data_IF_154875022683
#
_entry.id   IF_154875022683
#
_cell.length_a   1.000
_cell.length_b   1.000
_cell.length_c   1.000
_cell.angle_alpha   90.00
_cell.angle_beta   90.00
_cell.angle_gamma   90.00
#
_symmetry.space_group_name_H-M   'P 1'
#
loop_
_entity.id
_entity.type
_entity.pdbx_description
1 polymer ?
#
# COMPACT_ATOMS: atom_id res chain seq x y z
N UNK A 1 15.65 17.30 5.16
CA UNK A 1 16.96 17.61 4.15
C UNK A 1 18.04 18.13 4.53
N UNK A 2 18.43 19.02 5.24
CA UNK A 2 19.64 19.30 6.06
C UNK A 2 20.66 18.12 5.74
N UNK A 3 20.55 17.35 6.86
CA UNK A 3 21.31 16.37 6.98
C UNK A 3 21.31 15.30 6.17
N UNK A 4 20.74 15.19 4.56
CA UNK A 4 20.91 14.48 3.76
C UNK A 4 20.26 13.28 4.10
N UNK A 5 19.37 13.16 4.82
CA UNK A 5 18.35 11.47 5.28
C UNK A 5 17.39 11.61 4.73
N UNK A 6 17.33 10.51 3.91
CA UNK A 6 15.98 9.60 3.08
C UNK A 6 15.21 9.01 4.37
N UNK A 7 13.66 9.67 3.90
CA UNK A 7 13.09 9.06 4.97
C UNK A 7 11.71 8.32 3.75
N UNK A 8 11.55 7.26 3.91
CA UNK A 8 10.92 6.03 3.16
C UNK A 8 9.64 5.70 4.48
N UNK A 9 8.15 5.67 4.07
CA UNK A 9 7.02 5.35 5.05
C UNK A 9 6.57 4.67 4.21
N UNK A 10 6.11 3.29 4.87
CA UNK A 10 5.59 2.02 3.90
C UNK A 10 3.94 2.31 4.55
N UNK A 11 2.75 2.47 4.22
CA UNK A 11 1.76 2.04 5.02
C UNK A 11 0.55 1.68 4.43
N UNK A 12 -0.48 0.73 5.34
CA UNK A 12 -1.42 0.34 4.48
C UNK A 12 -2.29 0.90 4.36
N UNK A 13 -3.02 1.70 5.40
CA UNK A 13 -3.60 2.78 5.36
C UNK A 13 -3.60 4.21 4.89
N UNK A 14 -3.79 4.61 4.38
CA UNK A 14 -3.51 6.24 3.76
C UNK A 14 -3.70 7.37 4.87
N UNK A 15 -4.71 7.23 6.04
CA UNK A 15 -4.89 8.31 7.18
C UNK A 15 -3.23 8.21 7.98
N UNK A 16 -2.25 7.21 8.14
CA UNK A 16 -1.09 6.77 8.81
C UNK A 16 -1.02 8.44 9.26
N UNK A 17 -0.52 9.48 8.31
CA UNK A 17 0.41 10.69 8.37
C UNK A 17 -0.68 12.03 8.82
N UNK A 18 -0.57 12.60 10.11
CA UNK A 18 -1.21 13.50 9.94
C UNK A 18 -1.23 14.77 8.90
N UNK A 19 -1.71 15.72 8.52
CA UNK A 19 -2.14 16.92 8.04
C UNK A 19 -0.71 17.54 7.61
N UNK A 20 -0.19 18.14 8.56
CA UNK A 20 0.80 18.74 9.10
C UNK A 20 2.31 18.05 8.41
N UNK A 21 2.21 16.68 8.62
CA UNK A 21 3.23 16.22 7.66
C UNK A 21 3.04 15.74 6.12
N UNK A 22 1.90 15.83 6.03
CA UNK A 22 1.87 15.27 4.34
C UNK A 22 2.50 16.60 3.46
N UNK A 23 2.49 17.57 3.73
CA UNK A 23 2.96 18.57 3.18
C UNK A 23 4.61 18.92 2.94
N UNK A 24 4.82 18.03 3.83
CA UNK A 24 6.67 17.45 3.77
C UNK A 24 6.74 16.94 2.88
N UNK A 25 5.82 15.92 2.07
CA UNK A 25 6.67 14.92 1.48
C UNK A 25 6.72 15.23 -0.05
N UNK A 26 7.47 14.71 -0.21
CA UNK A 26 8.35 14.86 -1.92
C UNK A 26 7.61 14.18 -2.99
N UNK A 27 7.64 12.48 -2.51
CA UNK A 27 6.95 11.80 -3.37
C UNK A 27 5.93 11.18 -3.25
N UNK A 28 4.65 10.88 -3.37
CA UNK A 28 3.51 9.58 -2.73
C UNK A 28 3.78 8.16 -3.85
N UNK A 29 3.78 7.28 -3.68
CA UNK A 29 3.95 6.14 -4.30
C UNK A 29 2.61 5.54 -3.94
N UNK A 30 1.39 5.10 -4.66
CA UNK A 30 0.29 4.91 -4.84
C UNK A 30 0.13 3.44 -5.45
N UNK A 31 0.04 2.20 -4.55
CA UNK A 31 -0.49 0.91 -5.37
C UNK A 31 -1.62 0.84 -5.57
N UNK A 32 -1.89 -0.05 -5.67
CA UNK A 32 -3.63 -1.08 -6.27
C UNK A 32 -3.92 -1.03 -4.97
N UNK A 33 -4.88 -0.29 -5.02
CA UNK A 33 -6.24 0.20 -3.62
C UNK A 33 -7.63 -0.33 -5.06
N UNK A 34 -8.30 -1.75 -4.02
CA UNK A 34 -9.29 -2.04 -4.56
C UNK A 34 -10.52 -1.22 -3.63
N UNK A 35 -10.44 -1.20 -2.64
CA UNK A 35 -11.79 -0.16 -1.71
C UNK A 35 -12.09 1.14 -2.21
N UNK A 36 -12.94 1.28 -2.73
CA UNK A 36 -13.29 2.84 -2.99
C UNK A 36 -13.55 3.95 -2.05
N UNK A 37 -13.86 3.44 -0.50
CA UNK A 37 -13.74 4.61 0.51
C UNK A 37 -12.14 4.87 1.04
N UNK A 38 -10.95 3.54 0.56
CA UNK A 38 -9.69 4.38 0.78
C UNK A 38 -9.42 4.80 -0.62
N UNK A 39 -9.64 4.68 -1.87
CA UNK A 39 -9.54 5.03 -2.94
C UNK A 39 -9.86 7.21 -2.72
N UNK A 40 -11.10 6.90 -2.32
CA UNK A 40 -11.61 8.54 -1.78
C UNK A 40 -10.94 9.22 -1.07
N UNK A 41 -10.28 8.82 0.19
CA UNK A 41 -9.14 9.08 1.40
C UNK A 41 -8.14 9.66 0.36
N UNK A 42 -7.59 8.57 -0.31
CA UNK A 42 -6.49 9.14 -0.95
C UNK A 42 -6.35 10.04 -1.88
N UNK A 43 -7.80 10.62 -2.72
CA UNK A 43 -7.62 11.38 -3.54
C UNK A 43 -7.44 12.69 -2.45
N UNK A 44 -8.25 12.38 -1.50
CA UNK A 44 -8.63 13.58 -1.05
C UNK A 44 -7.41 14.05 -0.30
N UNK A 45 -6.39 13.34 0.34
CA UNK A 45 -5.43 13.94 1.20
C UNK A 45 -4.29 13.67 -0.02
N UNK A 46 -3.84 13.10 -0.95
CA UNK A 46 -2.71 13.08 -1.90
C UNK A 46 -2.84 13.45 -2.79
N UNK A 47 -3.97 13.09 -3.80
CA UNK A 47 -3.72 13.12 -5.00
C UNK A 47 -5.27 14.34 -5.06
N UNK A 48 -5.20 15.40 -4.48
CA UNK A 48 -6.07 16.69 -5.07
C UNK A 48 -5.91 17.08 -6.36
N UNK A 49 -4.60 16.93 -7.05
CA UNK A 49 -4.14 17.62 -8.25
C UNK A 49 -5.28 16.86 -9.32
N UNK A 50 -6.12 16.04 -9.21
CA UNK A 50 -6.89 15.46 -10.01
C UNK A 50 -8.20 15.78 -9.92
N UNK A 51 -8.67 16.48 -11.08
CA UNK A 51 -10.20 17.27 -11.41
C UNK A 51 -11.26 16.62 -10.71
N UNK A 52 -11.33 15.49 -10.69
CA UNK A 52 -12.37 14.11 -10.23
C UNK A 52 -11.51 13.36 -9.77
N UNK A 53 -12.89 12.71 -9.08
CA UNK A 53 -12.35 11.43 -8.34
C UNK A 53 -12.57 10.27 -9.57
N UNK A 54 -13.80 10.60 -10.06
CA UNK A 54 -13.36 8.84 -11.33
C UNK A 54 -12.37 9.68 -12.41
N UNK A 55 -11.77 10.80 -12.72
CA UNK A 55 -10.28 10.78 -13.43
C UNK A 55 -9.29 10.10 -12.37
N UNK A 56 -9.17 10.44 -11.02
CA UNK A 56 -8.35 9.68 -10.25
C UNK A 56 -8.33 7.98 -10.33
N UNK A 57 -9.60 7.67 -10.46
CA UNK A 57 -9.45 5.95 -10.42
C UNK A 57 -9.21 5.24 -11.46
N UNK A 58 -9.59 6.29 -12.89
CA UNK A 58 -9.35 5.43 -13.63
C UNK A 58 -7.56 5.04 -14.30
N UNK A 59 -6.96 6.93 -13.73
CA UNK A 59 -5.66 7.18 -13.91
C UNK A 59 -4.66 5.91 -13.21
N UNK A 60 -5.05 5.75 -11.91
CA UNK A 60 -4.75 4.88 -10.59
C UNK A 60 -4.83 3.14 -11.48
N UNK A 61 -6.03 3.23 -11.84
CA UNK A 61 -6.27 1.46 -12.29
C UNK A 61 -5.56 0.90 -13.61
N UNK A 62 -5.05 2.03 -14.44
CA UNK A 62 -4.59 1.75 -15.65
C UNK A 62 -2.70 1.71 -15.25
N UNK A 63 -2.59 2.56 -13.80
CA UNK A 63 -1.08 2.79 -13.66
C UNK A 63 -0.65 1.56 -12.70
N UNK A 64 -1.67 0.52 -12.40
CA UNK A 64 -1.66 -0.35 -11.39
C UNK A 64 -1.60 -1.32 -11.74
N UNK A 65 -2.12 -1.55 -13.04
CA UNK A 65 -2.47 -3.45 -13.71
C UNK A 65 -1.33 -4.79 -13.62
N UNK A 66 -0.05 -3.96 -13.81
CA UNK A 66 1.39 -4.58 -14.17
C UNK A 66 2.00 -4.76 -12.67
N UNK A 67 1.75 -4.93 -11.67
CA UNK A 67 2.94 -4.53 -10.47
C UNK A 67 3.43 -3.16 -10.68
N UNK A 68 2.59 -2.25 -11.42
CA UNK A 68 2.90 -0.33 -11.18
C UNK A 68 2.59 0.69 -10.06
N UNK A 69 3.19 1.37 -10.11
CA UNK A 69 2.26 2.29 -9.10
C UNK A 69 2.41 3.72 -9.93
N UNK A 70 1.42 4.33 -9.61
CA UNK A 70 1.21 5.92 -9.67
C UNK A 70 1.77 6.77 -8.36
N UNK A 71 2.61 7.60 -9.35
CA UNK A 71 3.94 7.96 -8.34
C UNK A 71 3.10 9.54 -8.53
N UNK A 72 2.92 10.72 -7.42
CA UNK A 72 2.88 12.19 -7.64
C UNK A 72 4.34 12.51 -7.07
N UNK A 73 4.57 13.76 -7.67
CA UNK A 73 5.82 14.68 -7.60
C UNK A 73 5.39 16.05 -6.95
N UNK A 74 5.87 16.28 -5.98
CA UNK A 74 5.37 17.31 -5.02
C UNK A 74 6.20 18.38 -5.18
N UNK A 75 7.28 17.92 -5.69
CA UNK A 75 8.75 18.82 -5.53
C UNK A 75 8.35 19.20 -7.33
N UNK A 76 7.90 18.88 -8.07
CA UNK A 76 7.41 19.58 -9.61
C UNK A 76 7.14 20.93 -9.64
N UNK A 77 7.83 21.80 -9.94
CA UNK A 77 7.24 23.55 -10.48
C UNK A 77 6.61 23.64 -11.09
N UNK A 78 6.45 22.58 -12.21
CA UNK A 78 4.82 22.59 -12.87
C UNK A 78 3.85 22.46 -12.77
N UNK A 79 2.48 23.32 -12.91
CA UNK A 79 1.22 22.93 -12.33
C UNK A 79 0.30 22.01 -13.58
N UNK A 80 1.61 21.18 -14.78
CA UNK A 80 0.66 20.48 -15.50
C UNK A 80 0.74 19.37 -14.98
N UNK A 81 -0.37 18.30 -15.03
CA UNK A 81 -0.32 16.88 -14.47
C UNK A 81 0.45 15.89 -14.89
N UNK A 82 0.29 15.89 -15.98
CA UNK A 82 1.81 15.33 -17.13
C UNK A 82 3.11 15.01 -16.82
N UNK A 83 3.33 16.42 -15.88
CA UNK A 83 4.84 16.48 -15.69
C UNK A 83 5.11 16.20 -13.70
N UNK A 84 4.12 16.35 -13.41
CA UNK A 84 3.55 15.65 -11.92
C UNK A 84 2.98 14.49 -10.99
N UNK A 85 2.52 13.45 -12.30
CA UNK A 85 2.59 12.45 -12.03
C UNK A 85 2.85 11.68 -13.72
N UNK A 86 3.37 10.51 -12.55
CA UNK A 86 3.98 9.18 -13.79
C UNK A 86 3.48 8.16 -13.10
N UNK A 87 3.86 6.60 -13.73
CA UNK A 87 3.97 5.08 -13.31
C UNK A 87 5.30 4.88 -13.46
N UNK A 88 5.44 4.20 -12.13
CA UNK A 88 6.92 3.75 -11.96
C UNK A 88 6.62 2.03 -11.94
N UNK A 89 7.17 1.47 -12.35
CA UNK A 89 8.09 0.02 -12.08
C UNK A 89 9.42 -0.34 -11.51
N UNK A 90 9.28 -1.48 -10.47
CA UNK A 90 10.35 -1.83 -9.86
C UNK A 90 10.91 -2.69 -10.57
N UNK A 91 12.35 -3.10 -11.32
CA UNK A 91 12.91 -3.88 -11.98
C UNK A 91 13.05 -5.01 -10.89
N UNK A 92 12.91 -6.22 -11.34
CA UNK A 92 13.31 -7.37 -10.60
C UNK A 92 15.22 -7.35 -10.38
N UNK A 93 15.28 -7.74 -9.05
CA UNK A 93 16.43 -7.77 -8.54
C UNK A 93 16.68 -9.38 -7.99
N UNK A 94 17.77 -9.88 -8.09
CA UNK A 94 18.33 -10.84 -7.38
C UNK A 94 18.11 -10.96 -5.84
N UNK A 95 18.10 -12.23 -5.44
CA UNK A 95 17.58 -12.32 -3.81
C UNK A 95 19.72 -11.42 -3.44
N UNK A 96 18.83 -10.88 -2.44
CA UNK A 96 19.95 -9.46 -1.51
C UNK A 96 19.37 -10.62 0.09
N UNK A 97 20.19 -9.44 0.77
CA UNK A 97 20.08 -10.07 2.07
C UNK A 97 19.77 -8.56 3.19
N UNK A 98 19.10 -8.48 3.82
CA UNK A 98 18.80 -6.89 4.68
C UNK A 98 19.43 -7.50 6.19
N UNK A 99 20.25 -6.29 6.77
CA UNK A 99 20.86 -6.39 8.03
C UNK A 99 22.32 -7.22 8.13
N UNK A 100 22.61 -7.11 9.28
CA UNK A 100 24.35 -7.12 9.57
C UNK A 100 24.19 -8.83 9.49
N UNK A 101 25.32 -9.42 9.56
CA UNK A 101 25.67 -10.95 9.02
C UNK A 101 25.74 -11.95 10.45
N UNK A 102 25.62 -10.69 11.37
CA UNK A 102 25.09 -11.40 12.99
C UNK A 102 24.05 -11.57 13.25
N UNK A 103 22.64 -10.45 12.84
CA UNK A 103 21.50 -10.77 13.11
C UNK A 103 21.25 -12.40 12.10
N UNK A 104 21.54 -12.65 11.36
CA UNK A 104 21.67 -13.41 10.55
C UNK A 104 21.93 -15.00 11.51
N UNK A 105 23.36 -14.71 11.78
CA UNK A 105 23.48 -16.17 12.67
C UNK A 105 23.03 -16.46 13.68
N UNK A 106 22.71 -15.25 14.57
CA UNK A 106 21.46 -15.44 15.70
C UNK A 106 20.48 -16.10 15.56
N UNK A 107 19.69 -15.51 14.38
CA UNK A 107 18.07 -15.62 13.67
C UNK A 107 18.56 -17.61 13.76
N UNK A 108 19.34 -17.93 13.47
CA UNK A 108 19.41 -19.58 13.33
C UNK A 108 18.98 -20.28 14.26
N UNK A 109 19.39 -19.80 15.90
CA UNK A 109 19.28 -20.26 16.94
C UNK A 109 18.09 -20.33 17.78
N UNK A 110 17.18 -18.82 17.49
CA UNK A 110 15.80 -19.21 17.28
C UNK A 110 15.01 -19.63 17.04
N UNK A 111 14.60 -20.46 17.70
CA UNK A 111 13.45 -21.28 17.03
C UNK A 111 12.49 -20.53 16.90
N UNK A 112 11.71 -20.71 16.01
CA UNK A 112 10.85 -19.99 15.29
C UNK A 112 9.32 -20.21 16.04
N UNK A 113 9.07 -19.70 17.25
CA UNK A 113 7.38 -19.65 17.65
C UNK A 113 5.91 -19.84 16.93
N UNK A 114 6.81 -19.46 15.54
CA UNK A 114 5.87 -19.80 14.49
C UNK A 114 5.44 -21.69 14.36
N UNK A 115 4.93 -22.15 15.40
CA UNK A 115 4.19 -23.40 15.55
C UNK A 115 3.01 -23.27 14.96
N UNK A 116 3.02 -23.92 13.65
CA UNK A 116 1.66 -23.50 13.02
C UNK A 116 0.34 -23.71 13.66
N UNK A 117 -0.16 -22.81 13.91
CA UNK A 117 -1.75 -22.65 14.24
C UNK A 117 -2.06 -22.48 12.67
N UNK A 118 -2.00 -23.83 12.09
CA UNK A 118 -2.83 -23.80 11.15
C UNK A 118 -4.37 -23.45 11.26
N UNK A 119 -4.98 -22.51 10.70
CA UNK A 119 -5.92 -21.50 10.64
C UNK A 119 -7.25 -22.57 10.17
N UNK A 120 -7.64 -23.41 11.07
CA UNK A 120 -8.96 -24.29 10.94
C UNK A 120 -9.83 -22.69 11.13
N UNK A 121 -10.61 -23.24 9.93
CA UNK A 121 -11.78 -22.51 9.75
C UNK A 121 -13.07 -22.79 10.72
N UNK A 122 -12.79 -24.18 11.16
CA UNK A 122 -14.19 -25.17 11.87
C UNK A 122 -13.70 -24.74 13.67
N UNK A 123 -12.27 -24.48 13.92
CA UNK A 123 -12.12 -24.68 15.25
C UNK A 123 -12.44 -24.07 15.93
N UNK A 124 -13.29 -22.48 15.29
CA UNK A 124 -13.17 -21.65 16.51
C UNK A 124 -15.31 -21.59 16.53
N UNK A 125 -15.22 -22.56 17.42
CA UNK A 125 -16.85 -22.56 18.17
C UNK A 125 -17.02 -21.01 19.08
N UNK A 126 -17.15 -20.09 18.40
CA UNK A 126 -17.95 -18.73 19.19
C UNK A 126 -19.85 -19.57 19.95
N UNK A 127 -19.22 -19.60 21.18
CA UNK A 127 -20.66 -19.40 22.08
C UNK A 127 -21.77 -17.93 21.41
N UNK A 128 -22.53 -18.55 21.01
CA UNK A 128 -23.57 -17.38 20.06
C UNK A 128 -23.50 -17.34 18.81
N UNK A 129 -22.55 -18.65 17.91
CA UNK A 129 -22.64 -17.81 16.60
C UNK A 129 -24.12 -18.37 16.03
N UNK A 130 -24.65 -17.33 15.72
CA UNK A 130 -25.76 -17.46 14.82
C UNK A 130 -25.52 -18.83 13.28
N UNK A 131 -27.24 -18.87 13.06
CA UNK A 131 -27.59 -19.67 12.05
C UNK A 131 -26.45 -19.71 11.15
N UNK A 132 -25.99 -20.95 10.42
CA UNK A 132 -25.17 -20.88 9.15
C UNK A 132 -25.69 -20.64 7.66
N UNK A 133 -25.55 -19.25 7.36
CA UNK A 133 -26.00 -18.68 6.24
C UNK A 133 -25.25 -19.79 4.75
N UNK A 134 -26.16 -20.61 3.82
CA UNK A 134 -25.17 -20.50 2.73
C UNK A 134 -25.79 -19.96 1.51
N UNK A 135 -25.17 -19.16 0.81
CA UNK A 135 -25.25 -18.72 -0.53
C UNK A 135 -24.99 -19.69 -1.76
N UNK A 136 -26.23 -19.95 -1.94
CA UNK A 136 -25.86 -20.42 -3.56
C UNK A 136 -26.17 -19.52 -4.27
N UNK A 137 -25.35 -19.45 -5.17
CA UNK A 137 -24.84 -18.12 -6.27
C UNK A 137 -25.85 -19.03 -7.87
N UNK A 138 -26.69 -18.44 -8.37
CA UNK A 138 -27.05 -19.07 -9.64
C UNK A 138 -26.15 -18.10 -10.53
N UNK A 139 -25.38 -18.56 -11.75
CA UNK A 139 -25.25 -17.98 -12.84
C UNK A 139 -26.11 -17.05 -13.77
N UNK A 140 -26.30 -15.64 -13.43
CA UNK A 140 -26.29 -15.11 -14.72
C UNK A 140 -25.55 -15.60 -16.01
#
# INVERSE_FOLDING_TARGET
RHWKIMLIITMQYPLGIPPNLRTNIDYVFILREPYIANRRRIWENYAGMFPTFESFCQVMDQCTENFECLVINNNSKSNKLQDTIFWYKAANHGNFRLGSKEFWELSKDIESDDEEDVYDPNSVQKRGAGPKINVRKNKW
#
